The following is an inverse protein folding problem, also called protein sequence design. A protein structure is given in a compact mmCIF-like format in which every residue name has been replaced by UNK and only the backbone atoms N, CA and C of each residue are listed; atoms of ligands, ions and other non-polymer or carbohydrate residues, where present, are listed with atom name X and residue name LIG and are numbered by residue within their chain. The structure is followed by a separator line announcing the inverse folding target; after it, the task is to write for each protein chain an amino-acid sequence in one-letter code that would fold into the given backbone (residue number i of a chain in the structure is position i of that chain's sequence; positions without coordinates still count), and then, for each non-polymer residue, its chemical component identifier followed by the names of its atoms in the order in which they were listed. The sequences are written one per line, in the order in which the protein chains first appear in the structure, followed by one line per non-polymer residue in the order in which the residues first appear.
data_IF_373995105115
#
_entry.id   IF_373995105115
#
_cell.length_a   1.000
_cell.length_b   1.000
_cell.length_c   1.000
_cell.angle_alpha   90.00
_cell.angle_beta   90.00
_cell.angle_gamma   90.00
#
_symmetry.space_group_name_H-M   'P 1'
#
loop_
_entity.id
_entity.type
_entity.pdbx_description
1 polymer ?
#
# COMPACT_ATOMS: atom_id res chain seq x y z
N UNK A 1 26.75 -14.23 -7.44
CA UNK A 1 26.69 -14.27 -7.51
C UNK A 1 26.40 -14.05 -7.43
N UNK A 2 26.25 -14.01 -7.03
CA UNK A 2 25.84 -13.23 -6.78
C UNK A 2 25.02 -13.04 -6.91
N UNK A 3 24.62 -12.72 -6.74
CA UNK A 3 24.01 -12.51 -6.22
C UNK A 3 23.50 -11.93 -5.58
N UNK A 4 24.23 -11.25 -6.23
CA UNK A 4 24.21 -10.62 -5.30
C UNK A 4 23.36 -9.32 -5.38
N UNK A 5 23.39 -8.95 -4.33
CA UNK A 5 23.10 -8.09 -4.22
C UNK A 5 22.01 -7.19 -5.14
N UNK A 6 22.09 -6.81 -6.07
CA UNK A 6 21.14 -6.11 -7.05
C UNK A 6 20.37 -8.03 -7.24
N UNK A 7 21.05 -8.72 -7.67
CA UNK A 7 21.12 -9.60 -7.66
C UNK A 7 19.45 -10.06 -6.65
N UNK A 8 19.87 -9.95 -5.07
CA UNK A 8 18.76 -10.46 -4.12
C UNK A 8 17.92 -9.49 -4.32
N UNK A 9 17.82 -8.03 -4.80
CA UNK A 9 16.95 -7.66 -4.89
C UNK A 9 15.79 -7.63 -6.41
N UNK A 10 16.47 -8.47 -7.12
CA UNK A 10 15.61 -8.76 -8.40
C UNK A 10 14.83 -9.64 -7.85
N UNK A 11 16.01 -11.18 -7.34
CA UNK A 11 14.85 -12.16 -7.04
C UNK A 11 13.55 -11.57 -6.20
N UNK A 12 13.70 -10.93 -5.25
CA UNK A 12 12.97 -10.59 -4.31
C UNK A 12 11.79 -9.91 -5.03
N UNK A 13 11.94 -9.35 -6.23
CA UNK A 13 10.89 -8.34 -6.85
C UNK A 13 10.42 -9.93 -7.90
N UNK A 14 10.86 -10.54 -8.01
CA UNK A 14 10.12 -11.61 -9.05
C UNK A 14 9.26 -12.69 -8.02
N UNK A 15 9.93 -12.82 -6.98
CA UNK A 15 9.21 -13.46 -5.86
C UNK A 15 7.72 -12.45 -5.53
N UNK A 16 7.76 -11.55 -5.22
CA UNK A 16 6.77 -10.94 -5.26
C UNK A 16 5.71 -10.74 -5.99
N UNK A 17 6.43 -11.05 -7.48
CA UNK A 17 5.46 -10.41 -8.92
C UNK A 17 4.50 -12.40 -9.07
N UNK A 18 5.09 -13.20 -8.39
CA UNK A 18 5.07 -14.78 -8.85
C UNK A 18 4.08 -15.15 -7.62
N UNK A 19 4.83 -14.70 -6.24
CA UNK A 19 4.20 -16.06 -5.36
C UNK A 19 3.36 -15.10 -4.51
N UNK A 20 3.02 -15.05 -2.81
CA UNK A 20 2.02 -14.40 -2.26
C UNK A 20 3.35 -13.91 -1.35
N UNK A 21 2.82 -12.17 -0.77
CA UNK A 21 4.05 -11.71 0.27
C UNK A 21 3.55 -12.99 2.11
N UNK A 22 4.74 -13.00 2.28
CA UNK A 22 4.66 -13.54 3.47
C UNK A 22 4.36 -12.36 4.71
N UNK A 23 3.91 -13.04 5.83
CA UNK A 23 3.15 -12.13 7.00
C UNK A 23 4.21 -10.94 7.28
N UNK A 24 5.58 -11.36 7.39
CA UNK A 24 6.17 -10.01 7.68
C UNK A 24 6.54 -9.28 6.10
N UNK A 25 6.22 -9.48 5.03
CA UNK A 25 6.27 -8.81 4.34
C UNK A 25 5.12 -8.06 4.11
N UNK A 26 4.02 -8.39 4.26
CA UNK A 26 2.75 -7.30 4.41
C UNK A 26 3.09 -6.90 5.69
N UNK A 27 3.55 -7.09 6.36
CA UNK A 27 3.23 -6.14 7.65
C UNK A 27 4.71 -4.54 7.55
N UNK A 28 5.64 -4.98 7.01
CA UNK A 28 6.29 -3.81 5.99
C UNK A 28 5.72 -2.87 5.00
N UNK A 29 4.87 -3.57 4.32
CA UNK A 29 3.88 -3.22 3.22
C UNK A 29 2.94 -2.37 4.02
N UNK A 30 2.69 -2.83 4.93
CA UNK A 30 1.64 -1.57 6.01
C UNK A 30 1.89 -0.80 6.51
N UNK A 31 3.44 -1.04 7.74
CA UNK A 31 3.97 0.23 8.34
C UNK A 31 4.56 1.21 6.95
N UNK A 32 4.76 0.72 5.86
CA UNK A 32 5.06 1.38 4.81
C UNK A 32 4.24 2.60 4.46
N UNK A 33 2.60 1.93 4.00
CA UNK A 33 1.90 3.12 3.64
C UNK A 33 1.46 3.91 5.21
N UNK A 34 1.77 2.90 6.16
CA UNK A 34 0.92 4.22 7.11
C UNK A 34 2.04 5.28 7.21
N UNK A 35 3.50 5.07 7.49
CA UNK A 35 3.85 6.08 7.37
C UNK A 35 4.16 7.13 6.41
N UNK A 36 3.73 6.65 4.77
CA UNK A 36 3.78 7.45 3.49
C UNK A 36 2.18 8.57 4.30
N UNK A 37 1.19 7.17 4.42
CA UNK A 37 0.00 8.37 5.08
C UNK A 37 0.65 9.60 5.60
N UNK A 38 0.31 9.46 6.95
CA UNK A 38 1.06 9.72 7.35
C UNK A 38 1.62 11.24 7.38
N UNK A 39 2.87 11.16 6.27
CA UNK A 39 3.51 12.50 5.75
C UNK A 39 2.61 13.00 5.36
N UNK A 40 1.64 12.47 4.11
CA UNK A 40 1.25 13.28 3.00
C UNK A 40 -0.11 14.55 3.86
N UNK A 41 -0.43 13.58 4.94
CA UNK A 41 -1.27 14.42 5.83
C UNK A 41 -0.41 15.71 6.81
N UNK A 42 0.91 15.67 6.52
CA UNK A 42 2.00 16.51 7.22
C UNK A 42 2.42 17.54 6.27
N UNK A 43 2.59 16.91 5.14
CA UNK A 43 3.23 17.95 4.09
C UNK A 43 2.71 18.27 2.71
N UNK A 44 1.28 17.08 2.52
CA UNK A 44 0.56 17.65 1.11
C UNK A 44 1.86 16.78 0.17
N UNK A 45 1.07 16.56 -0.89
CA UNK A 45 1.49 15.39 -2.14
C UNK A 45 2.60 16.10 -3.11
N UNK A 46 2.61 17.62 -3.00
CA UNK A 46 3.52 17.96 -3.79
C UNK A 46 4.88 17.66 -4.16
N UNK A 47 5.40 18.07 -2.82
CA UNK A 47 7.11 17.38 -2.87
C UNK A 47 7.09 16.28 -2.72
N UNK A 48 6.10 15.23 -2.49
CA UNK A 48 6.15 13.82 -2.20
C UNK A 48 5.54 12.64 -3.42
N UNK A 49 4.44 13.21 -4.14
CA UNK A 49 4.34 12.72 -5.66
C UNK A 49 5.44 11.92 -6.55
N UNK A 50 5.72 12.97 -7.06
CA UNK A 50 7.32 12.32 -7.63
C UNK A 50 8.67 11.60 -7.37
N UNK A 51 8.42 11.82 -6.06
CA UNK A 51 9.56 10.92 -5.05
C UNK A 51 9.69 9.31 -5.27
N UNK A 52 8.38 9.09 -5.01
CA UNK A 52 8.00 7.54 -4.88
C UNK A 52 7.62 6.75 -6.27
N UNK A 53 7.27 5.69 -5.94
CA UNK A 53 7.24 4.89 -7.18
C UNK A 53 5.51 5.66 -6.94
N UNK A 54 4.95 5.56 -8.23
CA UNK A 54 3.53 5.68 -8.65
C UNK A 54 2.84 4.23 -8.00
N UNK A 55 3.33 3.16 -7.67
CA UNK A 55 2.82 2.06 -6.80
C UNK A 55 2.48 2.64 -5.39
N UNK A 56 3.74 3.20 -4.60
CA UNK A 56 3.43 3.33 -3.79
C UNK A 56 2.50 4.95 -3.33
N UNK A 57 2.40 5.90 -4.81
CA UNK A 57 1.61 7.28 -4.29
C UNK A 57 0.02 6.44 -4.54
N UNK A 58 -0.11 5.94 -5.34
CA UNK A 58 -1.78 4.77 -5.60
C UNK A 58 -2.20 4.29 -4.03
N UNK A 59 -0.97 2.96 -3.71
CA UNK A 59 -1.60 2.57 -2.38
C UNK A 59 -1.19 3.89 -0.98
N UNK A 60 -1.17 4.95 -1.22
CA UNK A 60 -1.16 5.87 -0.12
C UNK A 60 -2.36 6.69 -0.64
N UNK A 61 -2.74 7.50 -1.72
CA UNK A 61 -3.82 7.71 -1.74
C UNK A 61 -5.16 7.18 -1.61
N UNK A 62 -4.86 5.30 -1.91
CA UNK A 62 -5.94 4.72 -1.59
C UNK A 62 -6.22 4.77 0.06
N UNK A 63 -5.57 4.24 1.04
CA UNK A 63 -4.83 4.48 2.08
C UNK A 63 -5.92 5.59 2.78
N UNK A 64 -5.69 7.24 2.06
CA UNK A 64 -6.27 8.15 2.67
C UNK A 64 -7.66 8.46 2.07
N UNK A 65 -8.09 7.89 0.94
CA UNK A 65 -8.96 7.80 0.17
C UNK A 65 -9.51 9.30 -1.07
N UNK A 66 -7.93 9.28 -1.10
CA UNK A 66 -7.93 10.71 -2.23
C UNK A 66 -8.00 10.11 -3.78
N UNK A 67 -9.13 10.52 -4.23
CA UNK A 67 -9.37 10.17 -5.38
C UNK A 67 -8.98 11.22 -6.50
N UNK A 68 -8.94 12.43 -5.84
CA UNK A 68 -8.39 13.59 -6.63
C UNK A 68 -6.86 12.68 -7.01
N UNK A 69 -5.87 12.54 -6.11
CA UNK A 69 -4.62 11.94 -6.52
C UNK A 69 -4.49 10.73 -7.68
N UNK A 70 -5.72 10.10 -7.22
CA UNK A 70 -5.53 8.74 -8.15
C UNK A 70 -5.88 9.27 -9.08
N UNK A 71 -6.79 10.28 -9.53
CA UNK A 71 -7.29 10.94 -10.66
C UNK A 71 -6.01 11.39 -11.84
N UNK A 72 -5.14 11.73 -10.75
CA UNK A 72 -4.30 12.59 -11.61
C UNK A 72 -3.28 11.26 -12.40
N UNK A 73 -2.94 10.48 -11.78
CA UNK A 73 -2.69 8.91 -12.44
C UNK A 73 -3.46 8.18 -12.98
N UNK A 74 -4.36 8.73 -13.70
CA UNK A 74 -5.93 8.23 -13.92
C UNK A 74 -5.98 6.91 -13.73
N UNK A 75 -6.09 6.77 -12.45
CA UNK A 75 -6.69 5.26 -11.79
C UNK A 75 -7.66 5.47 -10.92
N UNK A 76 -8.48 4.64 -10.40
CA UNK A 76 -10.04 4.39 -9.83
C UNK A 76 -9.18 3.62 -8.71
N UNK A 77 -10.18 3.72 -7.73
CA UNK A 77 -10.10 2.71 -6.24
C UNK A 77 -9.95 1.74 -6.65
N UNK A 78 -10.85 1.13 -8.11
CA UNK A 78 -10.78 -0.09 -7.96
C UNK A 78 -9.57 -0.70 -8.95
N UNK A 79 -9.22 0.02 -9.61
CA UNK A 79 -7.70 0.12 -10.58
C UNK A 79 -6.79 -0.06 -9.30
N UNK A 80 -6.58 0.58 -8.09
CA UNK A 80 -6.00 0.49 -7.78
C UNK A 80 -5.47 -0.80 -6.73
N UNK A 81 -6.71 -1.24 -6.46
CA UNK A 81 -7.55 -2.22 -5.69
C UNK A 81 -6.50 -3.13 -6.13
N UNK A 82 -6.86 -3.37 -7.37
CA UNK A 82 -6.52 -4.89 -8.37
C UNK A 82 -4.52 -4.53 -8.67
N UNK A 83 -4.59 -4.01 -9.23
CA UNK A 83 -2.98 -3.61 -9.11
C UNK A 83 -2.23 -4.34 -7.72
N UNK A 84 -2.79 -3.83 -6.55
CA UNK A 84 -1.99 -4.02 -5.02
C UNK A 84 -2.87 -5.46 -5.09
N UNK A 85 -3.90 -5.65 -5.42
CA UNK A 85 -3.98 -7.45 -4.87
C UNK A 85 -2.91 -8.22 -5.51
N UNK A 86 -2.18 -7.89 -6.77
CA UNK A 86 -1.32 -8.92 -7.43
C UNK A 86 0.12 -8.61 -6.66
N UNK A 87 0.58 -7.56 -6.41
CA UNK A 87 1.53 -7.27 -4.91
C UNK A 87 1.40 -8.25 -4.53
N UNK A 88 0.66 -8.10 -3.83
CA UNK A 88 0.05 -8.47 -1.80
C UNK A 88 -0.01 -10.06 -2.33
N UNK A 89 -1.10 -10.58 -3.02
CA UNK A 89 -1.33 -12.32 -3.06
C UNK A 89 -0.61 -13.01 -4.37
N UNK A 90 0.04 -12.29 -5.02
CA UNK A 90 1.02 -13.26 -6.33
C UNK A 90 0.13 -12.84 -7.44
N UNK A 91 0.45 -14.02 -8.40
CA UNK A 91 -0.30 -13.61 -9.60
C UNK A 91 -1.73 -14.45 -9.41
N UNK A 92 -1.11 -15.36 -8.58
CA UNK A 92 -2.63 -16.80 -8.50
C UNK A 92 -3.84 -15.62 -7.32
N UNK A 93 -2.94 -15.74 -6.57
CA UNK A 93 -4.35 -15.17 -5.38
C UNK A 93 -4.35 -13.66 -5.35
N UNK A 94 -3.96 -13.16 -6.55
CA UNK A 94 -4.24 -11.41 -6.89
C UNK A 94 -5.49 -12.00 -7.96
N UNK A 95 -5.18 -12.77 -8.85
CA UNK A 95 -6.16 -13.30 -9.87
C UNK A 95 -7.44 -13.57 -9.31
N UNK A 96 -7.62 -14.08 -8.24
CA UNK A 96 -8.71 -15.14 -7.73
C UNK A 96 -9.56 -13.58 -6.61
N UNK A 97 -8.62 -12.68 -6.28
CA UNK A 97 -9.14 -11.88 -5.43
C UNK A 97 -9.76 -10.48 -6.47
N UNK A 98 -9.11 -10.42 -7.42
CA UNK A 98 -9.07 -9.74 -8.71
C UNK A 98 -11.20 -9.86 -8.99
N UNK A 99 -10.81 -11.91 -9.38
CA UNK A 99 -12.11 -12.12 -10.38
C UNK A 99 -13.53 -11.72 -9.55
N UNK A 100 -13.27 -11.59 -8.08
CA UNK A 100 -14.48 -11.36 -6.96
C UNK A 100 -14.57 -10.31 -6.62
N UNK A 101 -13.70 -9.07 -7.10
CA UNK A 101 -13.87 -7.51 -6.55
C UNK A 101 -13.03 -6.95 -5.57
N UNK A 102 -12.04 -7.87 -5.03
CA UNK A 102 -10.96 -7.31 -4.44
C UNK A 102 -11.15 -7.67 -3.45
N UNK A 103 -12.10 -8.47 -2.56
CA UNK A 103 -12.42 -7.92 -0.80
C UNK A 103 -11.23 -8.34 -0.47
N UNK A 104 -10.60 -9.11 -0.55
CA UNK A 104 -9.10 -9.27 0.08
C UNK A 104 -8.36 -8.06 0.73
N UNK A 105 -7.85 -7.99 -0.89
CA UNK A 105 -6.94 -6.47 -0.88
C UNK A 105 -7.65 -5.29 -0.09
N UNK A 106 -9.68 -5.03 -0.22
CA UNK A 106 -9.76 -3.94 0.34
C UNK A 106 -9.86 -4.49 1.86
N UNK A 107 -9.84 -5.21 2.52
CA UNK A 107 -9.86 -5.59 3.59
C UNK A 107 -8.81 -5.12 4.14
N UNK A 108 -8.01 -5.57 3.69
CA UNK A 108 -6.29 -5.47 3.95
C UNK A 108 -5.99 -3.50 4.33
N UNK A 109 -6.01 -3.17 3.20
CA UNK A 109 -6.10 -1.21 3.15
C UNK A 109 -7.17 -0.82 4.52
N UNK A 110 -8.17 -1.38 4.63
CA UNK A 110 -9.02 -1.10 5.66
C UNK A 110 -8.33 -1.43 6.57
N UNK A 111 -7.67 -2.11 7.00
CA UNK A 111 -7.11 -2.82 8.25
C UNK A 111 -5.99 -1.22 8.59
N UNK A 112 -5.26 -0.68 7.40
CA UNK A 112 -4.40 0.43 7.48
C UNK A 112 -5.18 1.79 7.76
N UNK A 113 -6.33 1.80 7.52
CA UNK A 113 -7.15 3.06 7.51
C UNK A 113 -7.01 3.16 9.15
N UNK A 114 -7.63 1.39 9.30
CA UNK A 114 -8.26 1.56 11.30
C UNK A 114 -7.15 1.78 11.93
N UNK A 115 -5.71 1.86 11.64
CA UNK A 115 -4.64 2.01 12.49
C UNK A 115 -4.09 3.25 12.19
N UNK A 116 -4.52 3.92 11.22
CA UNK A 116 -4.19 5.53 10.85
C UNK A 116 -5.14 5.95 11.80
N UNK A 117 -5.98 5.76 12.10
CA UNK A 117 -7.06 6.48 12.82
C UNK A 117 -7.20 6.12 14.00
N UNK A 118 -6.48 4.96 14.19
CA UNK A 118 -6.50 5.05 15.59
C UNK A 118 -5.11 5.79 16.13
N UNK A 119 -4.50 5.89 15.36
CA UNK A 119 -2.57 6.42 16.16
C UNK A 119 -3.01 8.01 16.19
N UNK A 120 -4.09 8.65 15.10
CA UNK A 120 -4.34 10.01 15.62
C UNK A 120 -5.07 10.12 16.55
N UNK A 121 -5.87 9.19 17.09
CA UNK A 121 -6.97 9.06 18.46
C UNK A 121 -6.56 9.04 19.10
N UNK A 122 -5.46 8.01 19.40
CA UNK A 122 -5.13 7.89 21.19
C UNK A 122 -3.94 9.02 21.09
N UNK A 123 -3.23 9.72 20.82
CA UNK A 123 -2.37 10.87 21.49
C UNK A 123 -3.58 11.71 22.02
N UNK A 124 -4.62 11.93 21.48
CA UNK A 124 -5.75 13.09 21.96
C UNK A 124 -6.49 12.80 23.26
N UNK A 125 -6.48 11.59 22.90
CA UNK A 125 -7.31 10.63 24.09
C UNK A 125 -6.33 10.63 25.34
N UNK A 126 -4.93 10.30 25.27
CA UNK A 126 -4.29 10.38 26.35
C UNK A 126 -3.80 11.69 26.64
N UNK A 127 -3.50 12.85 26.39
CA UNK A 127 -3.70 14.25 27.16
C UNK A 127 -5.00 14.45 27.32
N UNK A 128 -5.77 14.04 27.07
CA UNK A 128 -7.16 14.49 27.94
C UNK A 128 -7.28 14.05 29.70
N UNK A 129 -6.20 12.62 29.42
CA UNK A 129 -6.69 12.16 30.80
C UNK A 129 -5.25 13.14 32.07
#
# INVERSE_FOLDING_TARGET
MTHSESPQSFGDALTGAFGPLDDEQLQHRKEDLLRRATLVAEVGWDQLRYQWSTGEVLGTALVLHDRDEMLLWHETADSVLGRWAFDLWGIDGGQTDVDVGCPRTLGWFDSIRTELTSKRTTPATTKEE
#
